data_IF_626573208998
#
_entry.id   IF_626573208998
#
_cell.length_a   1.000
_cell.length_b   1.000
_cell.length_c   1.000
_cell.angle_alpha   90.00
_cell.angle_beta   90.00
_cell.angle_gamma   90.00
#
_symmetry.space_group_name_H-M   'P 1'
#
loop_
_entity.id
_entity.type
_entity.pdbx_description
1 polymer ?
#
# COMPACT_ATOMS: atom_id res chain seq x y z
N UNK A 1 31.99 23.61 -1.32
CA UNK A 1 30.33 23.66 -1.85
C UNK A 1 30.31 22.46 -2.95
N UNK A 2 29.70 21.82 -2.58
CA UNK A 2 28.82 20.49 -3.47
C UNK A 2 28.20 21.62 -4.46
N UNK A 3 28.94 20.99 -5.97
CA UNK A 3 28.15 21.98 -6.77
C UNK A 3 27.09 20.76 -7.10
N UNK A 4 25.70 21.23 -7.63
CA UNK A 4 24.52 20.35 -8.14
C UNK A 4 24.82 20.22 -9.47
N UNK A 5 25.58 20.15 -10.72
CA UNK A 5 26.30 19.73 -11.46
C UNK A 5 26.29 18.59 -11.79
N UNK A 6 26.11 17.73 -11.28
CA UNK A 6 26.21 16.45 -11.15
C UNK A 6 25.44 15.52 -10.90
N UNK A 7 24.65 16.28 -9.93
CA UNK A 7 23.24 15.25 -9.41
C UNK A 7 22.50 14.78 -10.57
N UNK A 8 21.92 13.33 -10.56
CA UNK A 8 21.46 12.71 -11.46
C UNK A 8 20.07 12.69 -10.44
N UNK A 9 19.66 13.20 -9.60
CA UNK A 9 18.14 13.32 -8.54
C UNK A 9 17.00 13.84 -9.55
N UNK A 10 16.88 14.32 -10.80
CA UNK A 10 16.02 14.83 -11.34
C UNK A 10 16.19 14.54 -13.06
N UNK A 11 17.01 13.75 -13.44
CA UNK A 11 17.09 12.94 -14.82
C UNK A 11 16.43 11.94 -14.77
N UNK A 12 16.01 11.77 -16.24
CA UNK A 12 15.70 10.10 -16.40
C UNK A 12 15.88 9.09 -16.04
N UNK A 13 15.62 8.04 -15.60
CA UNK A 13 15.89 6.63 -15.37
C UNK A 13 15.68 5.43 -16.44
N UNK A 14 15.84 5.23 -17.21
CA UNK A 14 15.12 3.76 -17.47
C UNK A 14 15.10 2.51 -16.57
N UNK A 15 14.27 2.09 -15.89
CA UNK A 15 14.18 1.14 -15.20
C UNK A 15 14.24 -0.36 -15.77
N UNK A 16 13.33 -0.53 -16.58
CA UNK A 16 13.50 -1.10 -17.53
C UNK A 16 13.04 -1.24 -19.00
N UNK A 17 13.18 -2.37 -19.65
CA UNK A 17 12.73 -2.54 -21.18
C UNK A 17 10.94 -1.31 -21.08
N UNK A 18 11.01 0.02 -21.65
CA UNK A 18 9.94 0.30 -21.88
C UNK A 18 8.73 0.83 -20.35
N UNK A 19 9.84 0.75 -19.67
CA UNK A 19 9.77 1.60 -18.66
C UNK A 19 10.73 2.64 -17.38
N UNK A 20 10.66 3.73 -18.47
CA UNK A 20 11.49 5.02 -18.24
C UNK A 20 10.26 5.67 -17.06
N UNK A 21 11.41 6.35 -16.15
CA UNK A 21 10.47 7.02 -15.17
C UNK A 21 11.86 8.75 -15.27
N UNK A 22 10.38 9.96 -15.01
CA UNK A 22 11.13 11.13 -15.60
C UNK A 22 12.17 11.70 -14.30
N UNK A 23 12.39 11.04 -12.92
CA UNK A 23 13.42 11.06 -12.56
C UNK A 23 13.34 10.74 -11.59
N UNK A 24 14.62 10.37 -10.69
CA UNK A 24 14.99 9.17 -9.64
C UNK A 24 14.15 9.38 -8.30
N UNK A 25 13.24 10.31 -8.12
CA UNK A 25 12.67 10.19 -6.84
C UNK A 25 11.14 9.41 -6.90
N UNK A 26 11.74 8.37 -5.85
CA UNK A 26 10.43 7.53 -5.33
C UNK A 26 9.46 7.75 -4.04
N UNK A 27 8.37 7.98 -4.38
CA UNK A 27 7.39 8.14 -3.46
C UNK A 27 7.32 6.58 -2.53
N UNK A 28 7.78 6.32 -1.57
CA UNK A 28 7.93 5.21 -1.36
C UNK A 28 6.70 4.71 -0.58
N UNK A 29 6.55 3.73 0.06
CA UNK A 29 5.38 2.51 0.57
C UNK A 29 4.64 3.21 1.55
N UNK A 30 3.92 3.84 2.09
CA UNK A 30 3.86 4.09 2.98
C UNK A 30 1.99 3.85 3.51
N UNK A 31 1.29 3.47 4.40
CA UNK A 31 0.16 2.43 4.78
C UNK A 31 -0.21 3.75 5.64
N UNK A 32 -1.35 4.40 5.20
CA UNK A 32 -2.13 5.32 5.43
C UNK A 32 -3.48 4.74 6.18
N UNK A 33 -3.64 3.87 6.35
CA UNK A 33 -5.10 3.55 7.59
C UNK A 33 -6.55 3.91 7.03
N UNK A 34 -6.78 4.01 5.42
CA UNK A 34 -7.77 5.40 4.38
C UNK A 34 -8.16 4.71 3.40
N UNK A 35 -8.69 3.20 3.42
CA UNK A 35 -9.05 2.58 2.49
C UNK A 35 -10.74 2.56 3.41
N UNK A 36 -11.62 1.99 2.72
CA UNK A 36 -13.00 1.80 3.44
C UNK A 36 -12.33 0.27 4.12
N UNK A 37 -12.92 1.02 5.58
CA UNK A 37 -13.32 -0.50 7.00
C UNK A 37 -13.39 -1.33 6.71
N UNK A 38 -14.26 -1.70 5.74
CA UNK A 38 -15.28 -2.82 5.79
C UNK A 38 -15.24 -3.61 4.23
N UNK A 39 -15.14 -3.04 3.35
CA UNK A 39 -14.81 -3.52 1.98
C UNK A 39 -13.07 -3.43 1.74
N UNK A 40 -12.31 -2.51 2.41
CA UNK A 40 -11.29 -2.42 1.95
C UNK A 40 -10.62 -1.95 0.76
N UNK A 41 -11.89 -0.96 -0.05
CA UNK A 41 -11.82 -0.61 -1.25
C UNK A 41 -11.01 0.72 -0.86
N UNK A 42 -9.94 1.04 -2.14
CA UNK A 42 -9.65 2.57 -1.74
C UNK A 42 -10.69 3.43 -2.20
N UNK A 43 -10.72 4.85 -1.16
CA UNK A 43 -11.98 5.78 -1.53
C UNK A 43 -11.39 7.08 -2.27
N UNK A 44 -12.17 7.80 -2.91
CA UNK A 44 -11.99 9.17 -3.52
C UNK A 44 -10.87 9.63 -3.06
N UNK A 45 -10.53 9.68 -1.87
CA UNK A 45 -9.35 10.10 -1.17
C UNK A 45 -7.78 9.84 -1.54
N UNK A 46 -7.98 8.63 -1.82
CA UNK A 46 -6.33 7.71 -1.82
C UNK A 46 -6.58 8.25 -3.15
N UNK A 47 -7.46 8.08 -3.96
CA UNK A 47 -7.39 8.72 -5.56
C UNK A 47 -6.65 9.81 -5.57
N UNK A 48 -7.25 10.85 -5.11
CA UNK A 48 -6.63 12.73 -4.61
C UNK A 48 -5.91 12.03 -4.40
N UNK A 49 -5.21 11.73 -2.91
CA UNK A 49 -3.81 11.59 -2.23
C UNK A 49 -2.74 11.19 -3.30
N UNK A 50 -2.49 10.22 -4.47
CA UNK A 50 -1.99 9.52 -5.11
C UNK A 50 -1.67 10.42 -6.39
N UNK A 51 -2.70 11.25 -6.85
CA UNK A 51 -2.85 11.90 -7.75
C UNK A 51 -1.96 13.62 -7.54
N UNK A 52 -2.20 13.63 -6.50
CA UNK A 52 -1.01 14.50 -6.19
C UNK A 52 0.14 14.73 -6.07
N UNK A 53 0.54 12.98 -6.01
CA UNK A 53 2.07 13.18 -6.08
C UNK A 53 2.57 11.88 -7.11
N UNK A 54 1.71 12.29 -8.45
CA UNK A 54 1.88 11.83 -9.56
C UNK A 54 3.41 12.24 -10.17
N UNK A 55 4.09 13.46 -9.46
CA UNK A 55 5.15 13.99 -9.93
C UNK A 55 6.53 13.58 -9.58
N UNK A 56 6.17 12.63 -8.85
CA UNK A 56 7.23 11.80 -8.60
C UNK A 56 7.63 10.47 -9.88
N UNK A 57 9.11 10.46 -9.80
CA UNK A 57 9.33 9.29 -11.30
C UNK A 57 8.61 7.79 -10.91
N UNK A 58 8.89 7.59 -9.22
CA UNK A 58 7.68 6.23 -9.47
C UNK A 58 7.18 6.35 -7.87
N UNK A 59 5.36 5.93 -8.14
CA UNK A 59 5.13 5.72 -6.53
C UNK A 59 4.61 3.85 -6.70
N UNK A 60 5.08 3.99 -5.21
CA UNK A 60 5.06 3.19 -4.80
C UNK A 60 4.06 2.85 -3.53
N UNK A 61 2.35 1.64 -3.42
CA UNK A 61 1.43 2.45 -2.96
C UNK A 61 1.88 1.71 -1.35
N UNK A 62 0.92 1.87 -0.48
CA UNK A 62 0.64 1.36 0.58
C UNK A 62 0.61 -0.02 0.25
N UNK A 63 0.24 -0.48 1.21
CA UNK A 63 0.48 -2.09 1.36
C UNK A 63 -1.25 -2.37 1.20
N UNK A 64 -0.80 -3.63 0.15
CA UNK A 64 -2.68 -3.89 -0.30
C UNK A 64 -2.59 -5.14 -0.22
N UNK A 65 -3.41 -5.80 0.97
CA UNK A 65 -3.40 -7.22 1.16
C UNK A 65 -4.03 -8.11 -0.49
N UNK A 66 -3.29 -9.49 -0.59
CA UNK A 66 -4.00 -10.49 -1.82
C UNK A 66 -4.75 -11.25 -1.20
N UNK A 67 -5.43 -11.28 -0.26
CA UNK A 67 -6.35 -11.80 0.64
C UNK A 67 -7.36 -11.47 1.54
N UNK A 68 -8.38 -12.40 1.91
CA UNK A 68 -8.81 -12.16 3.49
C UNK A 68 -7.97 -12.64 4.49
N UNK A 69 -7.30 -13.57 4.41
CA UNK A 69 -6.18 -14.29 5.27
C UNK A 69 -4.91 -13.47 5.29
N UNK A 70 -4.58 -12.35 4.39
CA UNK A 70 -3.72 -12.38 4.50
C UNK A 70 -3.45 -10.50 4.57
N UNK A 71 -5.01 -10.30 5.21
CA UNK A 71 -5.50 -9.04 5.61
C UNK A 71 -4.94 -8.82 7.70
N UNK A 72 -4.49 -7.20 7.73
CA UNK A 72 -4.36 -7.84 9.46
C UNK A 72 -4.45 -6.19 9.63
N UNK A 73 -4.74 -5.07 8.71
CA UNK A 73 -4.05 -3.90 9.20
C UNK A 73 -5.04 -2.91 9.16
N UNK A 74 -5.94 -2.36 10.07
CA UNK A 74 -7.36 -1.40 10.13
C UNK A 74 -7.52 -0.23 9.07
N UNK A 75 -8.06 -0.25 8.13
CA UNK A 75 -8.35 0.83 6.86
C UNK A 75 -7.39 0.37 6.05
N UNK A 76 -6.40 -0.64 6.26
CA UNK A 76 -5.81 -0.80 4.82
C UNK A 76 -6.11 -1.61 3.33
N UNK A 77 -6.61 -1.47 2.31
CA UNK A 77 -6.78 -1.60 1.43
C UNK A 77 -6.51 -3.04 0.71
N UNK A 78 -7.31 -3.50 -0.09
CA UNK A 78 -7.70 -4.94 -0.63
C UNK A 78 -7.07 -5.36 -1.82
N UNK A 79 -7.05 -6.19 -2.70
CA UNK A 79 -6.66 -6.59 -3.65
C UNK A 79 -7.31 -8.48 -3.91
N UNK A 80 -8.20 -8.32 -3.79
CA UNK A 80 -8.85 -10.12 -4.13
C UNK A 80 -10.62 -10.19 -4.24
N UNK A 81 -11.06 -8.45 -4.86
CA UNK A 81 -12.21 -8.38 -5.19
C UNK A 81 -12.40 -7.98 -5.94
N UNK A 82 -13.52 -7.73 -7.01
CA UNK A 82 -13.59 -7.00 -8.28
C UNK A 82 -13.68 -5.80 -7.64
N UNK A 83 -14.97 -5.62 -6.91
CA UNK A 83 -15.08 -3.80 -6.19
C UNK A 83 -13.78 -3.53 -5.80
N UNK A 84 -12.96 -4.33 -5.20
CA UNK A 84 -11.68 -3.60 -4.49
C UNK A 84 -10.32 -3.19 -5.86
N UNK A 85 -10.55 -4.08 -6.81
CA UNK A 85 -9.79 -4.00 -8.20
C UNK A 85 -10.43 -2.83 -9.12
N UNK A 86 -11.70 -2.16 -8.96
CA UNK A 86 -12.54 -1.18 -9.48
C UNK A 86 -11.84 0.28 -8.61
N UNK A 87 -11.66 0.21 -7.64
CA UNK A 87 -11.51 0.72 -6.51
C UNK A 87 -10.13 1.15 -7.35
N UNK A 88 -9.13 0.33 -7.05
CA UNK A 88 -7.28 0.78 -7.53
C UNK A 88 -7.51 1.05 -8.98
N UNK A 89 -8.47 0.38 -9.75
CA UNK A 89 -8.29 1.03 -11.11
C UNK A 89 -8.51 2.77 -11.26
N UNK A 90 -9.05 3.20 -10.51
CA UNK A 90 -9.40 4.88 -10.37
C UNK A 90 -8.14 5.56 -10.06
N UNK A 91 -8.03 5.06 -8.75
CA UNK A 91 -6.38 5.30 -8.13
C UNK A 91 -5.42 5.28 -9.67
N UNK A 92 -4.91 4.31 -10.13
CA UNK A 92 -3.77 4.19 -11.56
C UNK A 92 -4.77 5.18 -12.55
N UNK A 93 -5.90 5.57 -12.68
CA UNK A 93 -6.34 6.08 -14.22
C UNK A 93 -5.50 7.74 -13.97
N UNK A 94 -5.87 8.09 -12.53
CA UNK A 94 -5.54 9.20 -12.03
C UNK A 94 -3.95 9.80 -11.28
N UNK A 95 -3.22 8.57 -11.80
CA UNK A 95 -1.91 9.03 -11.71
C UNK A 95 -1.31 8.94 -13.31
N UNK A 96 -2.14 7.85 -14.11
CA UNK A 96 -1.35 7.94 -15.53
C UNK A 96 -1.84 9.06 -16.52
N UNK A 97 -3.05 9.85 -15.83
CA UNK A 97 -3.76 11.08 -16.90
C UNK A 97 -2.77 12.32 -16.32
N UNK A 98 -1.40 12.36 -15.43
CA UNK A 98 -0.64 12.81 -15.29
C UNK A 98 0.43 12.30 -15.51
N UNK A 99 0.91 11.64 -16.25
CA UNK A 99 2.21 10.62 -16.93
C UNK A 99 2.60 10.26 -15.76
N UNK A 100 2.31 9.99 -14.48
CA UNK A 100 2.91 9.39 -13.45
C UNK A 100 3.45 7.51 -13.31
N UNK A 101 4.08 7.32 -13.07
CA UNK A 101 4.50 5.68 -12.78
C UNK A 101 3.75 5.14 -11.72
N UNK A 102 3.18 3.97 -11.41
CA UNK A 102 2.57 3.43 -10.05
C UNK A 102 2.79 2.08 -9.73
N UNK A 103 3.37 1.72 -9.11
CA UNK A 103 3.54 -0.17 -8.88
C UNK A 103 2.34 -0.26 -7.21
N UNK A 104 1.91 -1.45 -6.99
CA UNK A 104 1.03 -2.03 -6.05
C UNK A 104 1.74 -2.34 -5.06
N UNK A 105 1.93 -2.15 -3.90
CA UNK A 105 2.64 -3.06 -3.02
C UNK A 105 1.98 -4.37 -2.32
N UNK A 106 2.08 -5.55 -3.04
CA UNK A 106 0.98 -6.74 -2.63
C UNK A 106 1.83 -6.78 -0.98
N UNK A 107 0.72 -7.59 -0.34
CA UNK A 107 1.16 -7.32 0.85
C UNK A 107 0.14 -8.85 1.51
N UNK A 108 1.20 -9.82 2.29
CA UNK A 108 0.65 -10.69 3.56
C UNK A 108 1.03 -10.38 4.67
N UNK A 109 0.16 -9.84 5.51
CA UNK A 109 0.94 -9.77 6.81
C UNK A 109 1.32 -10.97 7.94
N UNK A 110 0.78 -11.88 7.74
CA UNK A 110 1.03 -13.24 8.46
C UNK A 110 1.11 -12.79 10.28
N UNK A 111 1.72 -13.35 10.54
CA UNK A 111 2.06 -12.97 12.67
C UNK A 111 1.31 -11.74 12.69
N UNK A 112 1.72 -10.63 11.93
CA UNK A 112 1.51 -9.23 12.26
C UNK A 112 -0.38 -8.89 11.87
N UNK A 113 -0.75 -10.08 11.67
CA UNK A 113 -2.18 -9.42 11.88
C UNK A 113 -2.84 -10.11 12.91
N UNK A 114 -4.06 -9.24 13.54
CA UNK A 114 -4.87 -9.63 14.48
C UNK A 114 -5.83 -10.43 14.22
N UNK A 115 -6.10 -11.19 15.22
CA UNK A 115 -7.24 -12.32 15.14
C UNK A 115 -8.53 -11.92 14.22
N UNK A 116 -8.99 -10.64 14.87
CA UNK A 116 -10.67 -10.28 14.57
C UNK A 116 -10.63 -9.91 13.22
N UNK A 117 -9.64 -9.87 12.44
CA UNK A 117 -9.69 -9.78 11.05
C UNK A 117 -10.23 -11.01 10.48
N UNK A 118 -10.10 -11.83 10.82
CA UNK A 118 -10.38 -13.61 10.37
C UNK A 118 -11.70 -14.16 10.71
N UNK A 119 -12.34 -14.49 9.87
CA UNK A 119 -13.71 -15.35 10.45
C UNK A 119 -13.00 -16.37 10.97
N UNK A 120 -12.28 -17.12 10.96
CA UNK A 120 -12.36 -18.24 11.72
C UNK A 120 -10.92 -18.27 12.62
N UNK A 121 -10.73 -16.86 13.84
CA UNK A 121 -9.44 -16.16 14.58
C UNK A 121 -8.13 -17.12 14.22
N UNK A 122 -8.07 -17.54 12.99
CA UNK A 122 -7.03 -17.75 12.50
C UNK A 122 -5.61 -16.66 12.22
N UNK A 123 -4.50 -16.96 12.46
CA UNK A 123 -3.13 -16.04 11.93
C UNK A 123 -2.04 -16.66 11.81
N UNK A 124 -2.09 -16.86 10.65
CA UNK A 124 -0.73 -17.77 10.19
C UNK A 124 0.46 -17.53 9.90
N UNK A 125 1.49 -18.21 9.90
CA UNK A 125 3.07 -17.45 9.85
C UNK A 125 3.86 -18.89 9.39
N UNK A 126 5.02 -18.84 9.01
CA UNK A 126 5.60 -19.81 9.23
C UNK A 126 5.84 -20.71 9.67
N UNK A 127 5.65 -20.61 10.53
CA UNK A 127 5.97 -21.03 12.55
C UNK A 127 4.93 -20.80 13.54
N UNK A 128 4.39 -21.87 14.48
CA UNK A 128 3.56 -21.05 15.86
C UNK A 128 4.33 -20.69 16.34
N UNK A 129 4.60 -19.16 16.09
CA UNK A 129 5.35 -18.02 17.04
C UNK A 129 4.53 -17.18 16.99
N UNK A 130 3.78 -16.68 17.93
CA UNK A 130 3.02 -15.63 18.28
C UNK A 130 4.04 -14.00 18.39
N UNK A 131 3.44 -13.55 18.15
CA UNK A 131 3.73 -12.01 18.51
C UNK A 131 3.76 -11.30 20.40
N UNK A 132 4.50 -11.64 20.74
CA UNK A 132 4.75 -11.47 22.38
C UNK A 132 4.43 -10.59 22.51
N UNK A 133 4.50 -8.78 22.16
CA UNK A 133 4.03 -7.44 22.80
C UNK A 133 4.00 -6.68 21.11
N UNK A 134 3.09 -5.57 21.54
CA UNK A 134 2.92 -4.27 21.07
C UNK A 134 1.32 -4.60 20.83
N UNK A 135 1.18 -3.16 20.34
CA UNK A 135 -0.27 -2.66 20.03
C UNK A 135 -0.71 -2.66 18.53
N UNK A 136 -1.85 -2.94 17.88
CA UNK A 136 -1.90 -2.83 16.64
C UNK A 136 -3.91 -2.17 17.21
N UNK A 137 -4.35 -2.05 15.73
CA UNK A 137 -6.29 -2.10 15.64
C UNK A 137 -6.44 -3.18 15.38
N UNK A 138 -8.03 -3.28 16.05
CA UNK A 138 -8.27 -4.75 15.95
C UNK A 138 -9.81 -4.44 14.70
N UNK A 139 -10.14 -5.67 14.07
CA UNK A 139 -11.39 -5.05 13.36
C UNK A 139 -12.48 -4.14 13.29
N UNK A 140 -12.89 -3.35 15.03
CA UNK A 140 -13.51 -2.26 15.41
C UNK A 140 -12.87 -0.83 15.29
N UNK A 141 -11.27 -1.14 14.83
CA UNK A 141 -10.47 0.17 14.83
C UNK A 141 -9.58 0.43 16.45
N UNK A 142 -10.05 -0.61 17.74
CA UNK A 142 -9.92 -0.28 18.85
C UNK A 142 -8.27 -0.58 18.90
N UNK A 143 -7.65 0.28 19.87
CA UNK A 143 -6.33 -0.47 20.15
C UNK A 143 -6.24 -2.24 21.24
N UNK A 144 -5.97 -2.62 20.43
CA UNK A 144 -5.87 -3.97 21.18
C UNK A 144 -4.62 -4.45 20.82
N UNK A 145 -4.30 -5.71 21.86
CA UNK A 145 -2.58 -6.85 22.03
C UNK A 145 -2.57 -6.90 20.63
N UNK A 146 -1.56 -8.36 20.15
CA UNK A 146 -1.28 -9.23 19.31
C UNK A 146 -1.95 -10.78 20.10
N UNK A 147 -3.03 -10.78 20.70
CA UNK A 147 -3.51 -11.94 21.63
C UNK A 147 -3.87 -13.25 20.07
#
# INVERSE_FOLDING_TARGET
MSTIADYKLFTPLQLAKGLELKNRVVNGPTTRARADPVTHVPLERNTIYYKQRASAGLIVTEGCAISEQGFGWYGAPGLYTDEQQEGWRKVVERVHAKDGKIFLQLWYMGRQSHRSFHLNNEVVSASATQWATGRTRNASGDHAGFE
#
